data_IF_493219794093
#
_entry.id   IF_493219794093
#
_cell.length_a   1.000
_cell.length_b   1.000
_cell.length_c   1.000
_cell.angle_alpha   90.00
_cell.angle_beta   90.00
_cell.angle_gamma   90.00
#
_symmetry.space_group_name_H-M   'P 1'
#
loop_
_entity.id
_entity.type
_entity.pdbx_description
1 polymer ?
#
# COMPACT_ATOMS: atom_id res chain seq x y z
N UNK A 1 -8.77 -14.20 1.60
CA UNK A 1 -8.59 -12.93 0.51
C UNK A 1 -7.59 -12.76 -0.23
N UNK A 2 -7.46 -12.45 -1.60
CA UNK A 2 -6.44 -12.49 -2.77
C UNK A 2 -5.79 -11.47 -2.11
N UNK A 3 -4.41 -11.48 -1.83
CA UNK A 3 -3.70 -9.83 -1.47
C UNK A 3 -3.00 -9.59 -3.11
N UNK A 4 -3.14 -8.31 -2.46
CA UNK A 4 -2.20 -7.43 -3.96
C UNK A 4 -0.99 -7.59 -4.06
N UNK A 5 -0.86 -8.64 -4.28
CA UNK A 5 0.94 -9.22 -4.95
C UNK A 5 1.63 -8.40 -5.89
N UNK A 6 0.69 -7.52 -6.70
CA UNK A 6 1.27 -6.49 -7.60
C UNK A 6 1.78 -5.35 -6.66
N UNK A 7 1.50 -4.62 -6.40
CA UNK A 7 1.78 -3.32 -5.43
C UNK A 7 2.96 -3.67 -4.75
N UNK A 8 2.57 -4.85 -4.14
CA UNK A 8 3.54 -5.47 -3.15
C UNK A 8 4.91 -5.51 -3.91
N UNK A 9 4.95 -6.88 -5.05
CA UNK A 9 6.20 -7.25 -5.56
C UNK A 9 6.79 -5.71 -6.41
N UNK A 10 6.07 -4.75 -6.06
CA UNK A 10 6.48 -3.36 -7.38
C UNK A 10 7.53 -2.49 -6.19
N UNK A 11 7.12 -2.34 -4.84
CA UNK A 11 7.13 -1.71 -3.90
C UNK A 11 8.71 -2.35 -3.24
N UNK A 12 8.86 -3.87 -2.96
CA UNK A 12 9.91 -4.55 -2.72
C UNK A 12 11.20 -4.72 -3.82
N UNK A 13 10.63 -3.98 -5.68
CA UNK A 13 11.44 -4.30 -6.22
C UNK A 13 12.62 -2.77 -6.11
N UNK A 14 11.46 -2.16 -5.96
CA UNK A 14 11.90 0.01 -5.47
C UNK A 14 13.08 -0.48 -4.06
N UNK A 15 13.15 -1.23 -3.10
CA UNK A 15 13.59 -1.56 -2.19
C UNK A 15 12.78 -0.31 -0.98
N UNK A 16 11.51 -0.11 -1.34
CA UNK A 16 11.17 0.66 -0.35
C UNK A 16 9.88 0.24 0.39
N UNK A 17 10.40 0.51 2.06
CA UNK A 17 9.41 0.29 3.21
C UNK A 17 7.91 0.62 2.43
N UNK A 18 6.26 0.06 3.49
CA UNK A 18 5.28 0.84 3.08
C UNK A 18 5.08 2.06 3.73
N UNK A 19 5.91 2.09 4.59
CA UNK A 19 6.21 4.18 5.02
C UNK A 19 6.73 5.02 4.07
N UNK A 20 7.96 4.38 3.47
CA UNK A 20 8.45 5.39 2.53
C UNK A 20 8.09 5.14 0.68
N UNK A 21 6.78 4.42 1.17
CA UNK A 21 6.19 4.84 -0.46
C UNK A 21 4.58 5.25 0.02
N UNK A 22 4.41 5.54 1.29
CA UNK A 22 3.63 6.44 1.69
C UNK A 22 3.56 8.06 1.69
N UNK A 23 4.86 7.62 2.10
CA UNK A 23 5.86 9.26 2.21
C UNK A 23 5.57 9.84 1.09
N UNK A 24 6.48 8.75 0.20
CA UNK A 24 6.96 10.08 -1.64
C UNK A 24 5.34 9.63 -1.84
N UNK A 25 3.78 9.62 -1.54
CA UNK A 25 2.97 10.10 -2.51
C UNK A 25 2.06 10.53 -1.67
N UNK A 26 2.13 11.01 -0.46
CA UNK A 26 1.74 11.96 0.61
C UNK A 26 0.34 11.20 1.20
N UNK A 27 0.70 10.23 1.32
CA UNK A 27 -0.66 9.39 1.96
C UNK A 27 0.17 8.59 3.19
N UNK A 28 -0.91 7.64 3.83
CA UNK A 28 -0.54 7.09 5.45
C UNK A 28 -0.42 5.55 4.80
N UNK A 29 0.52 5.21 5.95
CA UNK A 29 1.10 3.56 5.76
C UNK A 29 -0.40 2.76 5.64
N UNK A 30 -1.27 3.02 6.53
CA UNK A 30 -2.29 2.66 6.75
C UNK A 30 -3.03 1.96 5.58
N UNK A 31 -3.02 3.55 4.18
CA UNK A 31 -3.79 3.23 3.60
C UNK A 31 -2.69 2.08 2.28
N UNK A 32 -1.21 1.93 2.06
CA UNK A 32 -0.53 1.65 1.46
C UNK A 32 -1.45 -0.03 1.82
N UNK A 33 -1.06 -0.52 3.24
CA UNK A 33 -1.28 -1.63 3.78
C UNK A 33 -2.90 -2.02 3.64
N UNK A 34 -3.78 -1.66 3.53
CA UNK A 34 -5.39 -1.78 3.09
C UNK A 34 -5.47 -1.86 1.62
N UNK A 35 -4.31 -1.34 0.57
CA UNK A 35 -4.28 -1.69 -0.82
C UNK A 35 -3.77 -2.89 -0.95
N UNK A 36 -2.56 -3.12 -0.37
CA UNK A 36 -2.18 -4.13 -0.75
C UNK A 36 -2.89 -5.47 0.36
N UNK A 37 -3.45 -5.28 0.95
CA UNK A 37 -4.95 -6.05 1.55
C UNK A 37 -6.17 -6.76 0.54
N UNK A 38 -6.22 -5.29 -0.05
CA UNK A 38 -7.19 -5.09 -0.94
C UNK A 38 -8.65 -5.00 0.01
N UNK A 39 -8.47 -4.16 1.12
CA UNK A 39 -9.32 -3.88 1.80
C UNK A 39 -9.43 -2.39 2.15
N UNK A 40 -8.89 -1.34 1.19
CA UNK A 40 -8.71 -0.57 0.84
C UNK A 40 -10.28 0.38 0.42
N UNK A 41 -10.88 0.98 1.23
CA UNK A 41 -12.27 1.20 0.90
C UNK A 41 -12.03 2.99 0.83
N UNK A 42 -12.16 4.35 -0.23
CA UNK A 42 -11.84 5.52 0.01
C UNK A 42 -13.09 6.25 0.81
N UNK A 43 -14.58 5.12 0.85
CA UNK A 43 -15.24 5.93 1.65
C UNK A 43 -15.32 5.45 2.56
N UNK A 44 -14.24 4.41 3.18
CA UNK A 44 -14.89 4.35 4.74
C UNK A 44 -14.51 5.81 5.95
N UNK A 45 -15.43 6.35 6.10
CA UNK A 45 -15.31 7.17 7.28
C UNK A 45 -15.04 6.93 8.75
#
# INVERSE_FOLDING_TARGET
MAKNIILKVARTKSELSQQQLADTVTITRQTISDIERRDYNPYKT
#
